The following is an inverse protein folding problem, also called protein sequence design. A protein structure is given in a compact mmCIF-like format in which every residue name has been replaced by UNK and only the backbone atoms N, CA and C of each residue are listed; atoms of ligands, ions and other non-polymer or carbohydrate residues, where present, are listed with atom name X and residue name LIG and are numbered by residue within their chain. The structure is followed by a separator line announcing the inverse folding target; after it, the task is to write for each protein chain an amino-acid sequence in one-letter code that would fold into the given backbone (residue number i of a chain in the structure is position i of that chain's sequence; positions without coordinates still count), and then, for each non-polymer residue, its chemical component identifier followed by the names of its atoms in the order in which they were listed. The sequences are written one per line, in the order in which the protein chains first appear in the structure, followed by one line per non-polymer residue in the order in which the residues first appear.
data_IF_289919997123
#
_entry.id   IF_289919997123
#
_cell.length_a   1.000
_cell.length_b   1.000
_cell.length_c   1.000
_cell.angle_alpha   90.00
_cell.angle_beta   90.00
_cell.angle_gamma   90.00
#
_symmetry.space_group_name_H-M   'P 1'
#
loop_
_entity.id
_entity.type
_entity.pdbx_description
1 polymer ?
#
# COMPACT_ATOMS: atom_id res chain seq x y z
N UNK A 1 17.08 -25.76 -28.64
CA UNK A 1 17.67 -26.30 -27.74
C UNK A 1 17.77 -26.45 -26.54
N UNK A 2 17.19 -26.76 -25.50
CA UNK A 2 16.83 -27.26 -24.49
C UNK A 2 18.00 -27.42 -23.45
N UNK A 3 17.70 -25.98 -22.78
CA UNK A 3 17.98 -25.78 -21.37
C UNK A 3 18.94 -27.07 -20.65
N UNK A 4 20.22 -27.09 -20.41
CA UNK A 4 20.69 -28.26 -19.41
C UNK A 4 19.50 -28.84 -18.12
N UNK A 5 19.29 -29.96 -18.42
CA UNK A 5 18.70 -30.44 -16.92
C UNK A 5 18.75 -30.05 -15.64
N UNK A 6 20.64 -30.01 -15.79
CA UNK A 6 21.29 -29.31 -14.91
C UNK A 6 20.70 -28.19 -14.51
N UNK A 7 20.99 -26.96 -15.04
CA UNK A 7 20.74 -25.56 -15.19
C UNK A 7 19.06 -25.51 -14.74
N UNK A 8 18.40 -26.43 -15.32
CA UNK A 8 16.88 -25.89 -14.53
C UNK A 8 17.06 -26.78 -13.13
N UNK A 9 17.51 -27.49 -12.80
CA UNK A 9 17.50 -28.03 -11.23
C UNK A 9 18.35 -27.16 -10.78
N UNK A 10 19.16 -26.59 -10.57
CA UNK A 10 20.15 -24.81 -9.65
C UNK A 10 19.01 -24.30 -9.54
N UNK A 11 18.96 -23.49 -11.01
CA UNK A 11 17.64 -22.32 -10.78
C UNK A 11 16.36 -22.59 -9.80
N UNK A 12 16.16 -24.15 -9.79
CA UNK A 12 15.15 -23.82 -9.01
C UNK A 12 16.12 -24.28 -7.50
N UNK A 13 16.81 -24.84 -7.33
CA UNK A 13 17.66 -24.89 -5.90
C UNK A 13 17.72 -23.49 -5.58
N UNK A 14 18.31 -22.20 -6.46
CA UNK A 14 18.43 -20.89 -5.77
C UNK A 14 16.96 -20.22 -5.93
N UNK A 15 15.87 -20.76 -6.14
CA UNK A 15 14.61 -20.16 -6.27
C UNK A 15 14.96 -18.99 -7.12
N UNK A 16 15.40 -19.46 -8.50
CA UNK A 16 15.48 -17.96 -9.73
C UNK A 16 14.34 -18.34 -10.87
N UNK A 17 12.78 -18.43 -10.07
CA UNK A 17 11.94 -18.54 -10.96
C UNK A 17 11.35 -18.00 -12.52
N UNK A 18 11.86 -16.49 -12.22
CA UNK A 18 11.67 -15.58 -13.14
C UNK A 18 12.55 -15.93 -13.89
N UNK A 19 14.33 -16.09 -13.99
CA UNK A 19 15.18 -16.79 -15.18
C UNK A 19 14.14 -18.13 -15.50
N UNK A 20 14.11 -18.94 -14.73
CA UNK A 20 13.25 -20.10 -15.38
C UNK A 20 12.29 -19.93 -16.48
N UNK A 21 11.27 -19.29 -15.85
CA UNK A 21 10.47 -18.55 -17.17
C UNK A 21 10.65 -17.71 -18.50
N UNK A 22 11.60 -17.20 -17.94
CA UNK A 22 12.45 -16.68 -19.21
C UNK A 22 13.39 -16.88 -20.16
N UNK A 23 14.19 -17.77 -19.35
CA UNK A 23 15.26 -18.22 -19.75
C UNK A 23 15.30 -18.79 -21.89
N UNK A 24 14.41 -19.47 -22.25
CA UNK A 24 14.12 -19.91 -23.73
C UNK A 24 14.32 -18.46 -24.27
N UNK A 25 13.26 -17.80 -23.53
CA UNK A 25 13.00 -16.37 -24.47
C UNK A 25 14.06 -15.50 -24.73
N UNK A 26 14.21 -15.20 -23.26
CA UNK A 26 15.87 -14.22 -23.71
C UNK A 26 17.37 -15.02 -24.03
N UNK A 27 17.27 -16.30 -24.53
CA UNK A 27 18.54 -17.02 -25.04
C UNK A 27 18.58 -16.93 -26.29
N UNK A 28 17.05 -16.69 -26.83
CA UNK A 28 16.65 -16.61 -29.01
C UNK A 28 17.30 -15.17 -28.54
N UNK A 29 16.46 -14.50 -28.00
CA UNK A 29 16.98 -12.70 -28.09
C UNK A 29 18.55 -12.70 -27.86
N UNK A 30 19.68 -13.40 -26.84
CA UNK A 30 20.82 -13.15 -27.02
C UNK A 30 21.43 -13.26 -28.15
N UNK A 31 21.26 -14.69 -28.81
CA UNK A 31 21.78 -15.08 -30.01
C UNK A 31 21.40 -14.27 -31.30
N UNK A 32 20.26 -13.73 -31.40
CA UNK A 32 19.36 -13.08 -32.45
C UNK A 32 20.31 -11.68 -32.23
N UNK A 33 20.29 -11.01 -31.28
CA UNK A 33 21.18 -9.71 -30.81
C UNK A 33 22.53 -9.82 -30.83
N UNK A 34 23.07 -10.93 -30.42
CA UNK A 34 24.30 -11.14 -30.56
C UNK A 34 25.19 -10.52 -29.24
N UNK A 35 24.55 -10.34 -28.47
CA UNK A 35 24.68 -10.26 -27.13
C UNK A 35 25.71 -10.51 -26.61
N UNK A 36 26.61 -9.61 -25.52
CA UNK A 36 27.50 -10.10 -24.58
C UNK A 36 27.23 -10.85 -23.53
N UNK A 37 28.10 -11.92 -23.28
CA UNK A 37 27.64 -12.98 -22.44
C UNK A 37 27.33 -11.90 -20.70
N UNK A 38 28.45 -11.03 -20.75
CA UNK A 38 27.92 -10.18 -19.38
C UNK A 38 26.08 -9.83 -19.81
N UNK A 39 26.06 -8.99 -20.66
CA UNK A 39 24.90 -8.12 -21.26
C UNK A 39 23.39 -9.38 -20.94
N UNK A 40 23.41 -10.41 -21.31
CA UNK A 40 23.08 -12.15 -20.84
C UNK A 40 22.53 -12.13 -19.64
N UNK A 41 23.59 -12.43 -19.02
CA UNK A 41 23.40 -12.26 -18.06
C UNK A 41 22.79 -11.44 -16.61
N UNK A 42 22.87 -10.10 -17.12
CA UNK A 42 22.38 -8.87 -16.24
C UNK A 42 20.94 -9.12 -16.78
N UNK A 43 20.16 -9.24 -17.71
CA UNK A 43 19.17 -9.46 -18.50
C UNK A 43 18.34 -10.29 -17.73
N UNK A 44 18.80 -11.89 -17.65
CA UNK A 44 18.23 -12.59 -16.59
C UNK A 44 17.79 -12.35 -15.07
N UNK A 45 19.18 -11.73 -15.03
CA UNK A 45 19.12 -11.39 -13.45
C UNK A 45 18.04 -9.90 -13.67
N UNK A 46 17.61 -9.35 -14.21
CA UNK A 46 16.64 -8.43 -13.94
C UNK A 46 15.53 -8.81 -13.99
N UNK A 47 15.23 -9.94 -14.57
CA UNK A 47 13.78 -10.73 -15.10
C UNK A 47 13.53 -10.86 -13.58
N UNK A 48 14.30 -11.85 -13.10
CA UNK A 48 14.30 -12.13 -11.31
C UNK A 48 14.06 -11.64 -10.45
N UNK A 49 15.13 -10.14 -10.78
CA UNK A 49 14.35 -8.96 -9.47
C UNK A 49 12.90 -7.81 -10.06
N UNK A 50 12.76 -7.70 -11.11
CA UNK A 50 11.31 -7.64 -11.62
C UNK A 50 10.17 -8.47 -11.46
N UNK A 51 10.78 -9.63 -11.49
CA UNK A 51 9.28 -10.82 -10.49
C UNK A 51 9.45 -10.84 -9.26
N UNK A 52 10.39 -10.56 -8.61
CA UNK A 52 10.66 -10.49 -7.16
C UNK A 52 9.85 -9.21 -6.52
N UNK A 53 10.17 -7.80 -7.05
CA UNK A 53 9.36 -6.95 -6.50
C UNK A 53 8.05 -6.69 -7.09
N UNK A 54 7.84 -7.38 -8.03
CA UNK A 54 6.11 -7.19 -8.67
C UNK A 54 5.51 -8.20 -7.85
N UNK A 55 6.07 -9.17 -6.82
CA UNK A 55 5.51 -10.45 -5.96
C UNK A 55 5.25 -9.76 -5.09
N UNK A 56 6.37 -8.90 -4.00
CA UNK A 56 6.37 -7.94 -3.23
C UNK A 56 5.10 -7.15 -3.62
N UNK A 57 5.26 -6.50 -4.37
CA UNK A 57 4.48 -5.39 -4.61
C UNK A 57 2.65 -6.32 -4.52
N UNK A 58 2.79 -7.38 -5.15
CA UNK A 58 1.24 -7.76 -4.85
C UNK A 58 0.83 -8.54 -4.17
N UNK A 59 1.91 -8.68 -3.00
CA UNK A 59 1.33 -9.21 -1.08
C UNK A 59 1.22 -8.18 -0.77
N UNK A 60 1.91 -6.54 -0.67
CA UNK A 60 1.81 -5.61 0.22
C UNK A 60 0.61 -4.77 -0.36
N UNK A 61 0.03 -4.86 -1.22
CA UNK A 61 -1.41 -4.47 -2.30
C UNK A 61 -2.94 -5.51 -1.50
N UNK A 62 -2.61 -6.87 -1.29
CA UNK A 62 -3.29 -7.82 -0.92
C UNK A 62 -3.85 -7.24 0.71
N UNK A 63 -2.35 -7.05 1.19
CA UNK A 63 -2.21 -7.62 2.89
C UNK A 63 -2.41 -5.80 3.44
N UNK A 64 -2.99 -4.78 1.91
CA UNK A 64 -3.50 -2.97 2.44
C UNK A 64 -4.81 -3.16 2.29
N UNK A 65 -5.14 -4.19 2.02
CA UNK A 65 -7.01 -4.38 2.06
C UNK A 65 -7.88 -3.39 0.72
N UNK A 66 -6.89 -3.03 -0.05
CA UNK A 66 -7.20 -1.62 -1.27
C UNK A 66 -8.63 -2.45 -1.92
N UNK A 67 -9.55 -1.43 -2.05
CA UNK A 67 -10.49 -1.63 -3.19
C UNK A 67 -9.89 -1.47 -4.46
N UNK A 68 -10.36 -2.42 -5.34
CA UNK A 68 -10.25 -2.44 -7.19
C UNK A 68 -9.96 -1.07 -7.76
N UNK A 69 -8.92 -0.72 -8.20
CA UNK A 69 -9.14 0.06 -9.30
C UNK A 69 -9.15 1.63 -9.00
N UNK A 70 -8.50 1.11 -7.60
CA UNK A 70 -8.22 3.17 -6.58
C UNK A 70 -7.07 3.74 -6.36
N UNK A 71 -6.67 4.06 -7.68
CA UNK A 71 -5.20 4.60 -7.80
C UNK A 71 -5.14 6.03 -8.73
N UNK A 72 -4.36 6.73 -8.59
CA UNK A 72 -4.54 7.96 -8.83
C UNK A 72 -4.64 8.48 -10.35
N UNK A 73 -4.22 7.50 -11.00
CA UNK A 73 -4.32 7.41 -12.75
C UNK A 73 -5.82 7.18 -12.89
N UNK A 74 -6.90 6.23 -11.86
CA UNK A 74 -7.92 6.50 -12.27
C UNK A 74 -9.05 6.81 -11.72
N UNK A 75 -8.06 8.72 -10.59
CA UNK A 75 -9.17 9.58 -10.19
C UNK A 75 -9.74 10.30 -11.03
N UNK A 76 -10.58 11.16 -11.09
CA UNK A 76 -11.53 11.71 -11.97
C UNK A 76 -11.37 13.29 -11.30
N UNK A 77 -9.87 14.12 -11.59
CA UNK A 77 -9.57 14.62 -11.00
C UNK A 77 -10.25 16.19 -11.42
N UNK A 78 -11.16 16.38 -12.68
CA UNK A 78 -12.34 17.22 -12.98
C UNK A 78 -13.57 17.20 -12.34
N UNK A 79 -13.77 16.18 -11.29
CA UNK A 79 -15.01 15.89 -10.18
C UNK A 79 -14.48 17.36 -9.51
N UNK A 80 -13.58 17.68 -9.30
CA UNK A 80 -12.84 18.01 -7.89
C UNK A 80 -11.94 19.41 -8.59
N UNK A 81 -12.68 20.20 -9.25
CA UNK A 81 -11.92 21.46 -9.54
C UNK A 81 -11.09 22.08 -8.40
N UNK A 82 -11.61 21.94 -7.49
CA UNK A 82 -10.92 22.63 -6.32
C UNK A 82 -9.73 22.23 -5.33
N UNK A 83 -9.46 20.93 -6.12
CA UNK A 83 -8.14 19.81 -5.52
C UNK A 83 -6.91 20.54 -6.17
N UNK A 84 -6.06 20.88 -5.36
CA UNK A 84 -4.87 21.02 -6.17
C UNK A 84 -3.86 19.90 -6.45
N UNK A 85 -3.88 19.46 -7.82
CA UNK A 85 -3.44 18.33 -7.87
C UNK A 85 -2.10 17.87 -7.75
N UNK A 86 -1.08 19.25 -7.72
CA UNK A 86 0.21 19.41 -7.44
C UNK A 86 0.47 19.04 -6.21
N UNK A 87 -0.36 19.44 -5.07
CA UNK A 87 -0.45 18.56 -3.76
C UNK A 87 -0.69 17.61 -3.79
N UNK A 88 -1.59 16.48 -4.13
CA UNK A 88 -2.03 15.39 -4.24
C UNK A 88 -0.75 14.55 -4.78
N UNK A 89 0.15 15.03 -5.99
CA UNK A 89 1.28 14.56 -6.59
C UNK A 89 2.36 14.94 -5.21
N UNK A 90 2.77 15.43 -4.91
CA UNK A 90 3.62 15.97 -3.67
C UNK A 90 3.54 14.75 -3.02
N UNK A 91 2.01 14.82 -2.04
CA UNK A 91 1.81 13.61 -1.14
C UNK A 91 2.26 12.12 -2.03
N UNK A 92 1.80 12.17 -3.41
CA UNK A 92 2.32 10.82 -3.86
C UNK A 92 3.08 10.24 -3.80
N UNK A 93 4.70 11.13 -3.31
CA UNK A 93 5.80 11.19 -2.85
C UNK A 93 6.19 10.02 -1.67
N UNK A 94 5.31 10.67 -1.00
CA UNK A 94 5.46 9.56 0.06
C UNK A 94 6.79 10.23 1.39
N UNK A 95 7.15 11.57 1.37
CA UNK A 95 7.77 12.46 1.76
C UNK A 95 6.92 12.12 3.41
N UNK A 96 5.88 12.51 3.63
CA UNK A 96 4.70 12.67 4.69
C UNK A 96 5.01 10.89 5.27
N UNK A 97 5.50 10.04 4.85
CA UNK A 97 5.83 8.38 5.64
C UNK A 97 7.08 8.58 6.53
N UNK A 98 8.32 9.16 5.87
CA UNK A 98 9.74 9.81 5.81
C UNK A 98 9.43 10.45 7.15
N UNK A 99 8.68 11.63 6.93
CA UNK A 99 8.98 12.51 8.11
C UNK A 99 7.73 12.49 8.95
N UNK A 100 7.00 11.07 9.30
CA UNK A 100 5.93 11.09 10.08
C UNK A 100 4.97 11.62 10.04
N UNK A 101 4.34 12.11 9.36
CA UNK A 101 3.65 13.40 9.55
C UNK A 101 1.82 13.00 8.83
N UNK A 102 1.33 12.83 10.04
CA UNK A 102 -0.31 12.46 9.76
C UNK A 102 -0.76 13.29 8.33
N UNK A 103 -1.38 12.67 7.66
CA UNK A 103 -2.66 13.70 6.67
C UNK A 103 -4.11 13.64 7.61
N UNK A 104 -4.68 14.80 7.26
CA UNK A 104 -6.20 14.66 7.74
C UNK A 104 -7.10 15.21 6.19
N UNK A 105 -7.75 14.42 5.28
CA UNK A 105 -8.81 14.72 4.51
C UNK A 105 -9.71 14.87 4.94
N UNK A 106 -10.21 16.13 4.69
CA UNK A 106 -11.44 16.86 4.97
C UNK A 106 -12.23 16.80 3.89
N UNK A 107 -13.73 16.95 3.97
CA UNK A 107 -14.41 17.19 3.08
C UNK A 107 -16.09 16.56 3.01
N UNK A 108 -17.09 17.02 2.08
CA UNK A 108 -18.24 16.16 2.18
C UNK A 108 -18.46 14.44 1.61
N UNK A 109 -19.29 13.85 2.23
CA UNK A 109 -19.38 12.87 1.74
C UNK A 109 -19.49 12.25 0.43
N UNK A 110 -18.94 11.57 -0.42
CA UNK A 110 -18.72 11.15 -1.70
C UNK A 110 -17.93 11.78 -2.74
N UNK A 111 -17.29 12.53 -2.19
CA UNK A 111 -16.03 13.71 -2.68
C UNK A 111 -15.27 13.01 -3.17
N UNK A 112 -14.57 11.64 -2.77
CA UNK A 112 -13.73 11.35 -3.35
C UNK A 112 -12.53 10.80 -2.41
N UNK A 113 -12.59 10.79 -1.36
CA UNK A 113 -11.34 11.20 -0.43
C UNK A 113 -10.97 9.84 0.13
N UNK A 114 -11.97 8.68 0.23
CA UNK A 114 -11.39 7.45 0.42
C UNK A 114 -10.52 6.80 -0.85
N UNK A 115 -11.21 6.98 -2.28
CA UNK A 115 -10.28 6.68 -3.21
C UNK A 115 -8.86 7.68 -3.61
N UNK A 116 -8.53 8.90 -3.16
CA UNK A 116 -7.41 9.55 -3.41
C UNK A 116 -6.52 9.07 -1.44
N UNK A 117 -7.23 8.66 -0.56
CA UNK A 117 -6.41 7.88 0.43
C UNK A 117 -5.47 6.11 0.01
N UNK A 118 -6.47 5.43 -0.61
CA UNK A 118 -6.41 4.45 -1.63
C UNK A 118 -4.62 4.30 -2.24
N UNK A 119 -5.20 5.45 -3.09
CA UNK A 119 -4.58 6.01 -4.36
C UNK A 119 -3.34 6.02 -3.82
N UNK A 120 -3.10 7.35 -2.73
CA UNK A 120 -1.48 7.64 -2.10
C UNK A 120 -1.17 6.36 -1.23
N UNK A 121 -2.06 5.18 -1.16
CA UNK A 121 -1.80 3.71 0.04
C UNK A 121 -1.21 2.95 -1.39
N UNK A 122 -1.76 2.63 -2.60
CA UNK A 122 -0.91 2.37 -4.09
C UNK A 122 0.34 2.92 -3.92
N UNK A 123 0.73 4.34 -4.36
CA UNK A 123 1.92 4.90 -4.40
C UNK A 123 3.23 4.33 -3.38
N UNK A 124 2.75 4.81 -2.28
CA UNK A 124 3.30 3.89 -0.92
C UNK A 124 4.17 2.90 -1.19
N UNK A 125 2.86 1.34 -1.39
CA UNK A 125 3.14 0.22 -1.75
C UNK A 125 4.10 0.20 -2.71
N UNK A 126 3.57 1.14 -4.07
CA UNK A 126 4.93 0.71 -5.38
C UNK A 126 6.33 1.34 -4.84
N UNK A 127 6.18 2.17 -3.74
CA UNK A 127 7.85 2.74 -2.81
C UNK A 127 8.55 1.26 -2.28
N UNK A 128 7.76 0.42 -1.84
CA UNK A 128 8.17 -0.70 -1.13
C UNK A 128 7.80 -0.58 0.71
N UNK A 129 6.81 0.05 0.79
CA UNK A 129 6.31 0.71 1.92
C UNK A 129 4.99 -0.41 2.30
N UNK A 130 4.77 -0.61 3.66
CA UNK A 130 4.17 -1.27 3.91
C UNK A 130 2.40 -0.65 4.29
N UNK A 131 1.32 -0.69 4.25
CA UNK A 131 0.08 -0.10 4.15
C UNK A 131 -1.01 -0.69 4.27
N UNK A 132 -2.04 -0.34 5.40
CA UNK A 132 -3.06 -1.19 5.97
C UNK A 132 -4.21 0.29 5.71
N UNK A 133 -5.08 -0.22 4.67
CA UNK A 133 -6.58 0.17 4.88
C UNK A 133 -7.19 0.06 5.44
N UNK A 134 -7.77 0.51 6.57
CA UNK A 134 -9.02 -0.19 7.51
C UNK A 134 -10.15 1.28 7.65
N UNK A 135 -11.48 0.91 7.98
CA UNK A 135 -12.84 1.58 8.27
C UNK A 135 -12.19 1.82 9.61
N UNK A 136 -12.86 3.60 10.42
CA UNK A 136 -12.55 3.08 11.35
C UNK A 136 -13.70 2.87 12.52
N UNK A 137 -14.93 1.89 12.12
CA UNK A 137 -15.65 1.16 12.48
C UNK A 137 -14.73 -0.60 12.70
N UNK A 138 -14.14 -1.10 11.01
CA UNK A 138 -13.42 -2.02 11.04
C UNK A 138 -12.29 -2.20 11.81
N UNK A 139 -11.50 -1.14 12.28
CA UNK A 139 -10.39 -1.09 13.09
C UNK A 139 -10.80 -1.66 14.29
N UNK A 140 -12.16 -0.67 14.72
CA UNK A 140 -12.85 -1.02 16.29
C UNK A 140 -13.28 -2.68 16.57
N UNK A 141 -13.65 -3.51 16.06
CA UNK A 141 -14.08 -4.60 15.55
C UNK A 141 -12.84 -5.23 15.85
N UNK A 142 -11.90 -5.07 14.65
CA UNK A 142 -10.90 -6.27 15.28
C UNK A 142 -9.87 -5.82 16.53
N UNK A 143 -10.02 -4.43 17.17
CA UNK A 143 -9.37 -4.88 18.02
C UNK A 143 -10.21 -5.17 19.49
N UNK A 144 -11.37 -5.50 19.31
CA UNK A 144 -12.35 -5.63 20.30
C UNK A 144 -12.50 -7.39 20.23
N UNK A 145 -12.49 -7.92 18.88
CA UNK A 145 -12.52 -9.18 19.06
C UNK A 145 -11.09 -9.95 18.82
N UNK A 146 -9.91 -9.14 19.39
CA UNK A 146 -9.24 -9.43 19.68
C UNK A 146 -8.37 -9.66 21.39
N UNK A 147 -9.01 -8.40 21.68
CA UNK A 147 -9.66 -8.46 23.32
C UNK A 147 -10.29 -10.11 23.70
N UNK A 148 -11.49 -10.20 22.82
CA UNK A 148 -11.74 -11.54 23.73
C UNK A 148 -10.51 -12.13 23.21
N UNK A 149 -9.86 -12.81 22.93
CA UNK A 149 -9.12 -13.56 22.09
C UNK A 149 -7.26 -13.66 23.29
N UNK A 150 -7.08 -12.68 23.74
CA UNK A 150 -6.22 -12.58 24.29
C UNK A 150 -5.01 -11.65 23.32
N UNK A 151 -5.53 -11.43 22.07
CA UNK A 151 -4.30 -10.88 21.44
C UNK A 151 -4.46 -9.54 20.74
N UNK A 152 -4.66 -8.91 21.66
CA UNK A 152 -5.08 -7.43 21.52
C UNK A 152 -3.95 -6.75 21.50
N UNK A 153 -2.75 -7.02 22.42
CA UNK A 153 -1.67 -6.05 21.93
C UNK A 153 -1.11 -6.17 20.92
N UNK A 154 -1.23 -7.71 20.65
CA UNK A 154 -0.59 -8.14 18.94
C UNK A 154 -0.93 -7.54 17.72
N UNK A 155 -2.33 -7.31 18.07
CA UNK A 155 -3.29 -6.66 16.76
C UNK A 155 -3.11 -4.98 16.99
N UNK A 156 -3.08 -4.30 18.33
CA UNK A 156 -2.75 -2.79 18.46
C UNK A 156 -1.07 -2.39 18.07
N UNK A 157 -0.12 -3.42 18.43
CA UNK A 157 1.09 -3.32 17.44
C UNK A 157 1.41 -3.40 16.36
N UNK A 158 0.38 -4.32 15.73
CA UNK A 158 0.34 -4.70 14.03
C UNK A 158 0.42 -3.25 13.31
N UNK A 159 -0.96 -1.97 14.29
CA UNK A 159 -1.47 -0.98 13.74
C UNK A 159 -0.71 0.04 13.85
N UNK A 160 0.08 0.06 14.90
CA UNK A 160 0.99 0.97 15.51
C UNK A 160 2.56 1.22 14.54
N UNK A 161 3.05 0.03 14.33
CA UNK A 161 4.09 -0.55 13.32
C UNK A 161 4.08 -0.44 12.17
N UNK A 162 3.14 -0.50 11.26
CA UNK A 162 2.93 -0.02 10.15
C UNK A 162 3.05 1.19 9.57
N UNK A 163 3.95 1.47 8.31
CA UNK A 163 4.45 2.74 8.17
C UNK A 163 3.45 3.65 7.67
N UNK A 164 2.31 3.17 7.07
CA UNK A 164 1.36 4.13 6.66
C UNK A 164 -0.15 3.44 7.35
N UNK A 165 -0.64 3.75 8.05
CA UNK A 165 -1.87 3.52 8.44
C UNK A 165 -2.89 4.61 8.10
N UNK A 166 -3.92 3.70 6.93
CA UNK A 166 -5.20 4.52 6.26
C UNK A 166 -6.54 4.48 7.21
N UNK A 167 -6.91 5.28 7.83
CA UNK A 167 -8.49 5.51 7.95
C UNK A 167 -9.01 5.57 7.50
N UNK A 168 -10.37 5.15 7.28
CA UNK A 168 -10.83 5.95 6.48
C UNK A 168 -12.61 5.95 7.51
N UNK A 169 -13.67 6.87 7.11
CA UNK A 169 -15.01 7.29 7.61
C UNK A 169 -14.85 7.70 9.06
N UNK A 170 -13.70 8.24 9.20
CA UNK A 170 -13.41 9.04 10.33
C UNK A 170 -14.56 9.85 11.21
N UNK A 171 -15.15 9.32 12.11
CA UNK A 171 -16.21 10.24 13.15
C UNK A 171 -17.61 10.45 12.73
N UNK A 172 -17.87 9.37 11.33
CA UNK A 172 -19.44 9.00 11.05
C UNK A 172 -20.19 8.79 11.92
N UNK A 173 -19.94 7.76 13.12
CA UNK A 173 -20.59 7.78 14.38
C UNK A 173 -20.08 8.25 15.56
N UNK A 174 -20.72 8.68 16.67
CA UNK A 174 -20.09 8.90 17.59
C UNK A 174 -19.37 7.33 18.58
N UNK A 175 -18.38 7.62 18.33
CA UNK A 175 -17.91 6.53 19.42
C UNK A 175 -18.29 6.57 20.99
N UNK A 176 -18.85 5.31 21.12
CA UNK A 176 -19.44 4.72 22.59
C UNK A 176 -17.63 4.09 23.34
N UNK A 177 -17.92 4.48 24.90
CA UNK A 177 -17.02 3.96 25.60
C UNK A 177 -16.84 2.26 25.33
N UNK A 178 -16.02 1.66 25.72
CA UNK A 178 -14.44 1.87 25.75
C UNK A 178 -14.08 2.16 24.11
N UNK A 179 -14.59 2.26 23.27
CA UNK A 179 -14.00 2.37 21.79
C UNK A 179 -13.32 3.48 21.47
N UNK A 180 -13.54 4.60 22.14
CA UNK A 180 -12.90 6.42 22.08
C UNK A 180 -11.30 5.78 22.45
N UNK A 181 -11.45 5.38 23.62
CA UNK A 181 -9.65 5.03 24.28
C UNK A 181 -9.09 4.65 23.40
N UNK A 182 -9.21 3.14 22.93
CA UNK A 182 -8.47 2.62 21.73
C UNK A 182 -7.97 3.36 20.47
N UNK A 183 -8.98 4.15 20.03
CA UNK A 183 -8.91 5.01 18.68
C UNK A 183 -7.68 6.33 19.49
N UNK A 184 -8.00 6.68 20.49
CA UNK A 184 -6.99 7.74 21.08
C UNK A 184 -5.42 7.08 21.70
N UNK A 185 -5.74 6.08 21.76
CA UNK A 185 -4.24 5.17 22.17
C UNK A 185 -3.68 4.64 20.74
N UNK A 186 -3.95 4.63 19.64
CA UNK A 186 -3.67 4.42 18.53
C UNK A 186 -2.97 5.62 17.88
N UNK A 187 -3.94 6.34 18.06
CA UNK A 187 -3.44 7.88 17.32
C UNK A 187 -1.99 8.19 18.15
N UNK A 188 -2.33 8.72 19.19
CA UNK A 188 -0.91 8.70 20.50
C UNK A 188 0.18 7.94 19.86
N UNK A 189 0.11 6.46 20.09
CA UNK A 189 1.04 5.43 19.56
C UNK A 189 1.77 5.65 18.35
N UNK A 190 1.33 6.05 17.31
CA UNK A 190 1.43 6.38 16.34
C UNK A 190 2.19 8.02 15.95
N UNK A 191 2.47 8.74 16.65
CA UNK A 191 1.98 10.27 16.45
C UNK A 191 3.21 10.32 16.58
N UNK A 192 4.48 10.93 15.64
CA UNK A 192 5.51 11.08 15.38
C UNK A 192 6.62 9.52 15.06
N UNK A 193 5.81 8.52 15.21
CA UNK A 193 6.55 7.59 14.84
C UNK A 193 5.97 6.67 13.51
N UNK A 194 5.07 7.13 13.07
CA UNK A 194 4.51 6.54 11.96
C UNK A 194 3.38 7.69 10.87
N UNK A 195 3.29 7.49 10.17
CA UNK A 195 2.27 7.98 8.96
C UNK A 195 0.93 7.29 9.22
N UNK A 196 0.05 8.74 9.07
CA UNK A 196 -1.49 7.97 9.47
C UNK A 196 -2.42 9.04 8.38
N UNK A 197 -3.00 8.33 7.83
CA UNK A 197 -4.12 9.02 6.54
C UNK A 197 -5.18 8.94 7.69
N UNK A 198 -5.64 9.93 7.12
CA UNK A 198 -7.46 9.85 8.35
C UNK A 198 -8.51 10.89 7.24
N UNK A 199 -9.69 10.04 6.70
CA UNK A 199 -10.60 10.60 6.36
C UNK A 199 -11.77 11.08 7.23
N UNK A 200 -12.31 12.18 6.83
CA UNK A 200 -13.25 12.78 7.85
C UNK A 200 -14.23 13.10 6.96
N UNK A 201 -15.59 12.77 6.79
CA UNK A 201 -16.66 12.94 6.14
C UNK A 201 -17.59 14.34 7.14
N UNK A 202 -17.91 14.85 6.72
CA UNK A 202 -18.37 15.77 7.33
C UNK A 202 -19.97 16.54 6.38
N UNK A 203 -20.85 16.07 7.25
CA UNK A 203 -22.29 16.03 6.77
C UNK A 203 -22.75 17.16 6.00
N UNK A 204 -23.66 17.31 4.72
CA UNK A 204 -23.89 18.55 3.76
C UNK A 204 -24.26 19.51 4.69
N UNK A 205 -24.94 19.51 5.80
CA UNK A 205 -26.02 20.63 6.51
C UNK A 205 -24.65 21.68 7.49
N UNK A 206 -23.50 21.13 7.39
CA UNK A 206 -22.32 21.54 8.56
C UNK A 206 -21.30 22.65 7.65
N UNK A 207 -21.90 22.87 6.65
CA UNK A 207 -20.75 23.87 5.33
C UNK A 207 -21.25 24.75 5.34
N UNK A 208 -22.15 25.34 6.10
CA UNK A 208 -22.82 26.93 6.00
C UNK A 208 -22.52 27.56 7.05
N UNK A 209 -21.59 27.17 7.94
CA UNK A 209 -21.17 28.28 9.24
C UNK A 209 -20.00 29.12 8.78
#
# INVERSE_FOLDING_TARGET
MNPSPELNTTLKQLRLSGVLDSLEQRNRQAIDGKLAYTEFLAMLLHDEVARRDQKKLGARILRAGFALGKTLESFDFDRLPKLNRAHINDLATGRYIDEKVAILMVGQTGVGKSHIAQALGHCAARQGRDVVFVTQTDLLKKLHAARATGMYERKFQQFVRVPLLIVDDFALKPLRAPHDEDFHDLVAARYERAATIKNLSIPHNDFQS
#
